data_IF_594688582905
#
_entry.id   IF_594688582905
#
_cell.length_a   1.000
_cell.length_b   1.000
_cell.length_c   1.000
_cell.angle_alpha   90.00
_cell.angle_beta   90.00
_cell.angle_gamma   90.00
#
_symmetry.space_group_name_H-M   'P 1'
#
loop_
_entity.id
_entity.type
_entity.pdbx_description
1 polymer ?
#
# COMPACT_ATOMS: atom_id res chain seq x y z
N UNK A 1 14.04 72.01 7.12
CA UNK A 1 14.29 70.57 7.37
C UNK A 1 13.36 69.83 8.19
N UNK A 2 12.99 68.58 6.76
CA UNK A 2 12.00 67.82 7.33
C UNK A 2 12.73 66.11 6.13
N UNK A 3 12.42 65.66 7.25
CA UNK A 3 12.71 63.96 6.79
C UNK A 3 11.50 63.00 6.08
N UNK A 4 12.50 61.98 5.46
CA UNK A 4 11.44 61.64 4.59
C UNK A 4 11.36 60.53 4.55
N UNK A 5 10.63 59.75 3.57
CA UNK A 5 10.21 58.61 3.13
C UNK A 5 8.46 58.18 3.22
N UNK A 6 7.98 57.21 2.07
CA UNK A 6 8.74 56.26 1.21
C UNK A 6 8.05 55.98 -0.03
N UNK A 7 8.36 55.88 -1.67
CA UNK A 7 7.56 55.51 -2.95
C UNK A 7 6.72 54.62 -2.44
N UNK A 8 5.58 54.50 -2.76
CA UNK A 8 4.68 53.23 -3.28
C UNK A 8 4.65 52.99 -4.31
N UNK A 9 5.62 51.36 -4.70
CA UNK A 9 5.21 51.39 -6.00
C UNK A 9 4.28 49.62 -6.17
N UNK A 10 3.47 50.20 -6.28
CA UNK A 10 2.48 48.95 -6.51
C UNK A 10 2.74 48.05 -7.72
N UNK A 11 3.00 46.83 -7.16
CA UNK A 11 3.47 45.87 -8.13
C UNK A 11 2.18 44.71 -8.83
N UNK A 12 1.94 44.77 -9.53
CA UNK A 12 1.41 44.00 -10.50
C UNK A 12 0.91 42.67 -10.65
N UNK A 13 -0.64 42.76 -10.39
CA UNK A 13 -1.51 41.91 -10.65
C UNK A 13 -1.45 41.08 -12.14
N UNK A 14 -0.85 39.95 -12.06
CA UNK A 14 -1.66 39.11 -13.14
C UNK A 14 -1.39 37.56 -12.72
N UNK A 15 -2.63 37.11 -11.53
CA UNK A 15 -2.70 35.54 -12.01
C UNK A 15 -2.77 34.57 -12.83
N UNK A 16 -1.91 33.95 -13.17
CA UNK A 16 -1.90 32.95 -14.03
C UNK A 16 -2.35 31.79 -13.18
N UNK A 17 -3.67 31.13 -13.66
CA UNK A 17 -4.06 29.66 -13.41
C UNK A 17 -2.73 28.68 -13.57
N UNK A 18 -2.43 28.27 -12.02
CA UNK A 18 -1.57 27.13 -12.33
C UNK A 18 -2.28 25.90 -12.58
N UNK A 19 -2.04 25.23 -13.50
CA UNK A 19 -2.72 24.01 -14.55
C UNK A 19 -2.24 22.64 -13.87
N UNK A 20 -3.09 22.65 -12.67
CA UNK A 20 -3.12 21.32 -12.33
C UNK A 20 -3.00 19.80 -13.11
N UNK A 21 -2.04 19.62 -13.47
CA UNK A 21 -2.04 18.28 -14.43
C UNK A 21 -1.85 17.50 -13.57
N UNK A 22 -3.31 16.62 -13.34
CA UNK A 22 -2.94 15.19 -12.56
C UNK A 22 -2.41 14.56 -12.74
N UNK A 23 -0.91 14.33 -12.55
CA UNK A 23 0.30 13.31 -12.53
C UNK A 23 -0.43 11.85 -12.23
N UNK A 24 -0.91 11.09 -13.87
CA UNK A 24 -1.51 9.84 -13.95
C UNK A 24 -0.27 9.01 -13.59
N UNK A 25 0.14 8.74 -12.43
CA UNK A 25 0.97 7.72 -12.65
C UNK A 25 0.29 6.35 -12.37
N UNK A 26 0.52 6.15 -14.02
CA UNK A 26 0.33 4.48 -14.63
C UNK A 26 1.51 3.84 -13.62
N UNK A 27 0.59 2.86 -12.49
CA UNK A 27 1.46 1.94 -11.96
C UNK A 27 1.64 1.09 -13.51
N UNK A 28 3.40 1.25 -14.07
CA UNK A 28 3.93 0.42 -14.70
C UNK A 28 4.29 -1.00 -13.26
N UNK A 29 3.28 -1.62 -13.51
CA UNK A 29 3.45 -3.43 -13.06
C UNK A 29 4.41 -4.21 -14.01
N UNK A 30 5.94 -3.79 -13.32
CA UNK A 30 6.96 -3.82 -13.75
C UNK A 30 7.13 -5.73 -13.61
N UNK A 31 6.13 -6.02 -14.64
CA UNK A 31 6.07 -7.45 -14.67
C UNK A 31 7.32 -8.63 -14.92
N UNK A 32 7.94 -8.38 -13.94
CA UNK A 32 9.34 -9.23 -14.30
C UNK A 32 9.54 -10.47 -12.90
N UNK A 33 9.49 -11.98 -13.61
CA UNK A 33 9.21 -12.75 -12.72
C UNK A 33 10.59 -13.56 -11.23
N UNK A 34 10.33 -13.07 -10.32
CA UNK A 34 11.10 -13.33 -9.37
C UNK A 34 11.94 -14.39 -9.52
N UNK A 35 12.82 -14.55 -9.69
CA UNK A 35 13.63 -15.77 -9.65
C UNK A 35 14.28 -15.89 -8.08
N UNK A 36 14.35 -15.51 -7.32
CA UNK A 36 14.72 -15.82 -5.81
C UNK A 36 13.99 -14.34 -4.97
N UNK A 37 13.41 -14.44 -4.13
CA UNK A 37 12.71 -13.62 -2.40
C UNK A 37 14.00 -13.20 -2.32
N UNK A 38 14.00 -11.57 -2.20
CA UNK A 38 14.91 -10.71 -1.49
C UNK A 38 14.91 -10.90 0.04
N UNK A 39 15.73 -10.50 0.64
CA UNK A 39 15.80 -10.33 1.90
C UNK A 39 14.55 -9.07 2.54
N UNK A 40 14.01 -8.23 2.07
CA UNK A 40 12.71 -8.16 2.37
C UNK A 40 11.87 -8.26 1.43
N UNK A 41 10.39 -8.58 1.77
CA UNK A 41 9.66 -8.32 1.06
C UNK A 41 8.55 -7.87 1.24
N UNK A 42 7.42 -7.73 0.58
CA UNK A 42 6.49 -6.10 0.52
C UNK A 42 4.91 -7.28 0.29
N UNK A 43 4.01 -7.05 1.37
CA UNK A 43 2.97 -7.56 1.25
C UNK A 43 1.91 -5.90 1.01
N UNK A 44 1.04 -5.90 -0.07
CA UNK A 44 0.21 -4.83 0.03
C UNK A 44 -1.44 -5.38 0.73
N UNK A 45 -2.08 -4.47 1.70
CA UNK A 45 -3.51 -4.74 2.02
C UNK A 45 -4.18 -3.75 1.24
N UNK A 46 -4.99 -4.50 0.73
CA UNK A 46 -6.17 -3.67 -0.34
C UNK A 46 -7.29 -3.47 0.59
N UNK A 47 -8.00 -2.22 0.43
CA UNK A 47 -9.41 -2.17 0.84
C UNK A 47 -10.10 -2.68 -0.31
N UNK A 48 -10.37 -3.13 -0.73
CA UNK A 48 -11.17 -4.00 -1.81
C UNK A 48 -12.82 -3.40 -1.75
N UNK A 49 -13.58 -3.75 -0.51
CA UNK A 49 -14.76 -3.82 -0.39
C UNK A 49 -15.19 -2.90 0.98
N UNK A 50 -14.94 -1.54 1.17
CA UNK A 50 -14.96 -0.83 1.54
C UNK A 50 -13.90 -0.47 2.70
N UNK A 51 -13.67 0.53 3.32
CA UNK A 51 -12.84 1.16 4.59
C UNK A 51 -12.22 0.04 5.38
N UNK A 52 -11.12 -0.01 5.80
CA UNK A 52 -10.50 -0.96 6.75
C UNK A 52 -10.13 0.15 8.03
N UNK A 53 -11.17 -0.21 9.10
CA UNK A 53 -10.75 0.76 10.55
C UNK A 53 -10.88 0.04 11.56
N UNK A 54 -9.69 0.60 12.45
CA UNK A 54 -8.35 -0.26 12.39
C UNK A 54 -8.28 -1.31 11.69
N UNK A 55 -7.32 -1.48 10.81
CA UNK A 55 -6.63 -2.45 10.49
C UNK A 55 -5.16 -2.65 11.95
N UNK A 56 -5.16 -3.74 12.07
CA UNK A 56 -3.41 -3.87 13.00
C UNK A 56 -2.57 -4.85 12.08
N UNK A 57 -1.25 -3.92 12.08
CA UNK A 57 0.00 -4.77 11.07
C UNK A 57 0.82 -4.75 12.05
N UNK A 58 1.44 -5.57 12.22
CA UNK A 58 2.60 -6.03 13.14
C UNK A 58 4.00 -7.03 11.71
N UNK A 59 5.10 -5.95 11.81
CA UNK A 59 5.77 -6.72 11.04
C UNK A 59 7.13 -7.08 11.63
N UNK A 60 7.79 -7.62 11.35
CA UNK A 60 8.94 -8.37 12.15
C UNK A 60 10.45 -7.61 11.59
N UNK A 61 10.29 -6.69 10.90
CA UNK A 61 11.27 -5.80 10.85
C UNK A 61 11.72 -4.55 12.31
N UNK A 62 10.08 -4.47 13.10
CA UNK A 62 10.17 -3.41 14.28
C UNK A 62 9.21 -4.44 15.35
N UNK A 63 8.98 -5.53 14.90
CA UNK A 63 7.66 -5.67 16.08
C UNK A 63 6.86 -5.18 16.66
N UNK A 64 6.35 -3.92 16.18
CA UNK A 64 6.15 -3.08 16.43
C UNK A 64 4.10 -3.05 15.85
N UNK A 65 2.75 -3.04 16.64
CA UNK A 65 1.88 -3.13 16.21
C UNK A 65 0.93 -1.72 15.78
N UNK A 66 1.00 -1.57 14.71
CA UNK A 66 0.80 0.03 13.97
C UNK A 66 -0.66 -0.24 13.69
N UNK A 67 -2.00 0.64 13.95
CA UNK A 67 -2.97 0.79 13.45
C UNK A 67 -3.10 1.42 12.20
N UNK A 68 -4.17 0.91 11.28
CA UNK A 68 -4.12 1.74 9.91
C UNK A 68 -5.19 1.97 9.47
N UNK A 69 -5.77 2.92 9.30
CA UNK A 69 -7.24 3.35 8.48
C UNK A 69 -6.84 3.81 6.96
N UNK A 70 -7.37 2.46 5.74
CA UNK A 70 -7.19 2.40 4.46
C UNK A 70 -8.85 2.94 3.74
N UNK A 71 -8.79 3.80 2.88
CA UNK A 71 -9.60 3.87 2.05
C UNK A 71 -10.06 3.15 1.21
N UNK A 72 -11.46 3.04 0.67
CA UNK A 72 -12.10 1.87 -0.53
C UNK A 72 -10.83 2.65 -1.82
N UNK A 73 -10.82 1.13 -2.52
CA UNK A 73 -9.56 1.89 -3.24
C UNK A 73 -8.52 1.96 -2.88
N UNK A 74 -7.82 1.81 -2.13
CA UNK A 74 -6.08 2.21 -1.52
C UNK A 74 -6.04 0.83 -1.21
N UNK A 75 -4.56 0.87 -1.69
CA UNK A 75 -3.45 -0.38 -1.11
C UNK A 75 -2.61 0.16 0.05
N UNK A 76 -1.98 -0.52 0.76
CA UNK A 76 -1.07 -0.33 1.32
C UNK A 76 0.13 -1.17 1.42
N UNK A 77 1.28 -1.02 1.36
CA UNK A 77 2.59 -2.02 1.19
C UNK A 77 3.00 -2.22 2.49
N UNK A 78 3.38 -3.00 3.08
CA UNK A 78 4.06 -3.54 4.75
C UNK A 78 5.28 -4.43 4.43
N UNK A 79 6.46 -3.41 4.27
CA UNK A 79 7.42 -4.58 4.48
C UNK A 79 7.83 -5.55 5.78
N UNK A 80 8.33 -6.55 5.10
CA UNK A 80 8.80 -7.61 6.44
C UNK A 80 10.00 -8.83 5.65
N UNK A 81 10.88 -9.23 6.71
CA UNK A 81 11.62 -10.03 6.52
C UNK A 81 11.05 -12.24 6.12
N UNK A 82 10.26 -12.02 7.01
CA UNK A 82 10.14 -13.55 7.58
C UNK A 82 8.89 -13.64 8.11
N UNK A 83 7.88 -12.65 8.69
CA UNK A 83 6.46 -12.92 9.12
C UNK A 83 5.79 -11.11 8.91
N UNK A 84 4.70 -11.10 8.89
CA UNK A 84 3.84 -10.43 8.40
C UNK A 84 2.21 -10.87 9.67
N UNK A 85 2.00 -9.96 9.99
CA UNK A 85 0.88 -10.43 10.97
C UNK A 85 0.21 -8.81 10.54
N UNK A 86 -1.16 -9.64 10.03
CA UNK A 86 -2.42 -8.79 9.53
C UNK A 86 -4.20 -8.83 10.81
N UNK A 87 -4.53 -8.17 11.14
CA UNK A 87 -5.54 -8.67 11.97
C UNK A 87 -6.42 -6.95 11.61
N UNK A 88 -7.80 -7.62 12.18
CA UNK A 88 -8.83 -6.58 11.63
C UNK A 88 -10.34 -6.76 10.53
N UNK A 89 -10.28 -5.93 9.51
CA UNK A 89 -11.51 -6.45 9.47
C UNK A 89 -11.60 -7.43 7.90
N UNK A 90 -11.38 -8.68 8.05
CA UNK A 90 -10.46 -9.93 7.12
C UNK A 90 -11.84 -9.70 6.02
N UNK A 91 -13.01 -9.46 6.23
CA UNK A 91 -14.12 -9.78 5.06
C UNK A 91 -14.12 -8.45 4.27
N UNK A 92 -13.39 -7.46 3.93
CA UNK A 92 -13.10 -6.14 3.12
C UNK A 92 -11.99 -5.90 2.57
N UNK A 93 -10.76 -6.66 3.47
CA UNK A 93 -9.43 -6.83 3.18
C UNK A 93 -9.12 -7.96 2.01
N UNK A 94 -8.23 -7.40 0.83
CA UNK A 94 -7.57 -8.05 0.04
C UNK A 94 -6.04 -8.36 0.28
N UNK A 95 -5.12 -9.34 0.62
CA UNK A 95 -3.67 -9.62 0.42
C UNK A 95 -3.00 -9.77 -0.75
N UNK A 96 -2.26 -8.87 -1.78
CA UNK A 96 -1.69 -9.10 -2.61
C UNK A 96 -0.20 -9.20 -2.24
N UNK A 97 -0.14 -9.89 -2.88
CA UNK A 97 1.99 -10.24 -3.12
C UNK A 97 1.93 -10.17 -4.81
N UNK A 98 3.19 -9.47 -4.94
CA UNK A 98 3.68 -9.64 -6.12
C UNK A 98 2.33 -9.08 -7.56
N UNK A 99 1.29 -8.52 -7.23
CA UNK A 99 0.20 -8.15 -8.05
C UNK A 99 -0.90 -9.55 -7.75
N UNK A 100 -0.60 -10.66 -7.05
CA UNK A 100 -1.38 -11.93 -6.76
C UNK A 100 -1.98 -11.82 -5.35
N UNK A 101 -3.14 -12.22 -5.74
CA UNK A 101 -3.89 -12.33 -4.53
C UNK A 101 -3.78 -13.55 -3.78
N UNK A 102 -3.11 -13.39 -2.37
CA UNK A 102 -3.43 -14.59 -1.66
C UNK A 102 -5.38 -15.02 -1.40
N UNK A 103 -5.70 -15.71 -1.80
CA UNK A 103 -6.68 -16.58 -1.76
C UNK A 103 -7.01 -16.88 -0.32
N UNK A 104 -7.86 -16.42 0.25
CA UNK A 104 -8.96 -17.08 1.33
C UNK A 104 -7.90 -17.00 2.54
N UNK A 105 -6.96 -15.90 3.09
CA UNK A 105 -6.24 -15.80 4.08
C UNK A 105 -6.45 -15.99 5.43
N UNK A 106 -7.34 -15.45 5.86
CA UNK A 106 -8.37 -16.02 7.27
C UNK A 106 -8.43 -17.73 7.13
N UNK A 107 -8.83 -18.38 6.29
CA UNK A 107 -9.08 -19.27 5.93
C UNK A 107 -7.65 -20.20 6.24
N UNK A 108 -6.82 -19.89 5.30
CA UNK A 108 -5.78 -21.03 5.01
C UNK A 108 -4.47 -20.51 5.99
N UNK A 109 -4.24 -19.00 6.88
CA UNK A 109 -3.31 -18.69 7.27
C UNK A 109 -3.41 -17.72 8.48
N UNK A 110 -4.52 -17.86 9.33
CA UNK A 110 -5.00 -17.24 10.01
C UNK A 110 -4.19 -18.06 11.83
N UNK A 111 -3.58 -17.53 12.51
CA UNK A 111 -2.68 -17.99 13.54
C UNK A 111 -4.10 -17.85 14.82
N UNK A 112 -4.25 -19.04 15.44
CA UNK A 112 -5.28 -18.32 17.31
C UNK A 112 -4.38 -17.52 17.89
N UNK A 113 -3.16 -17.89 18.18
CA UNK A 113 -2.36 -17.52 18.79
C UNK A 113 -2.47 -16.05 18.95
N UNK A 114 -1.97 -15.71 17.63
CA UNK A 114 -1.85 -14.27 17.74
C UNK A 114 -3.07 -13.15 17.26
N UNK A 115 -4.17 -14.59 16.63
CA UNK A 115 -5.58 -13.92 16.55
C UNK A 115 -5.16 -12.84 15.20
N UNK A 116 -4.59 -13.47 14.38
CA UNK A 116 -4.30 -12.50 13.43
C UNK A 116 -4.04 -13.36 11.60
N UNK A 117 -4.13 -12.68 10.34
CA UNK A 117 -3.43 -13.38 9.88
C UNK A 117 -2.27 -13.74 9.77
N UNK A 118 -1.07 -14.76 9.53
CA UNK A 118 0.15 -14.21 9.59
C UNK A 118 1.03 -15.13 8.12
N UNK A 119 1.32 -13.78 7.48
CA UNK A 119 2.25 -14.00 6.10
C UNK A 119 3.35 -14.47 6.30
N UNK A 120 3.74 -15.85 5.96
CA UNK A 120 5.18 -15.90 6.17
C UNK A 120 6.13 -16.02 4.55
N UNK A 121 7.42 -15.92 5.03
CA UNK A 121 8.16 -16.17 3.84
C UNK A 121 7.78 -17.52 2.90
N UNK A 122 7.97 -18.46 3.42
CA UNK A 122 7.21 -20.03 3.19
C UNK A 122 6.07 -20.18 1.93
N UNK A 123 4.91 -19.18 2.51
CA UNK A 123 3.04 -19.29 1.59
C UNK A 123 4.12 -18.21 0.59
N UNK A 124 4.83 -16.90 0.54
CA UNK A 124 4.74 -15.79 -0.71
C UNK A 124 6.21 -16.92 -1.64
N UNK A 125 7.01 -17.92 -1.42
CA UNK A 125 8.00 -18.21 -1.97
C UNK A 125 7.15 -19.65 -2.93
N UNK A 126 6.07 -19.66 -3.21
CA UNK A 126 5.20 -19.96 -3.83
C UNK A 126 5.02 -19.58 -5.33
N UNK A 127 5.35 -20.61 -6.09
CA UNK A 127 5.81 -20.28 -8.14
C UNK A 127 4.62 -19.01 -8.44
N UNK A 128 3.46 -19.33 -7.79
CA UNK A 128 2.30 -18.15 -7.99
C UNK A 128 2.72 -17.28 -8.15
N UNK A 129 3.50 -16.52 -6.83
CA UNK A 129 3.80 -15.73 -6.40
C UNK A 129 4.80 -15.07 -7.01
N UNK A 130 5.64 -15.97 -7.36
CA UNK A 130 6.95 -15.15 -7.40
C UNK A 130 7.04 -15.20 -9.32
N UNK A 131 5.56 -15.41 -10.02
CA UNK A 131 5.43 -15.30 -11.56
C UNK A 131 4.96 -13.97 -11.28
N UNK A 132 5.22 -13.27 -12.99
CA UNK A 132 5.02 -12.01 -13.19
C UNK A 132 3.71 -12.14 -12.60
N UNK A 133 3.17 -10.29 -12.34
CA UNK A 133 2.18 -10.17 -12.13
C UNK A 133 0.80 -10.23 -13.27
N UNK A 134 -0.46 -10.46 -12.79
CA UNK A 134 -1.35 -11.06 -13.61
C UNK A 134 -1.41 -9.52 -14.58
N UNK A 135 -1.56 -9.94 -16.28
CA UNK A 135 -2.16 -8.67 -16.96
C UNK A 135 -3.31 -8.04 -16.71
N UNK A 136 -4.38 -8.87 -15.79
CA UNK A 136 -5.52 -8.11 -15.41
C UNK A 136 -5.83 -8.82 -14.37
N UNK A 137 -6.93 -7.91 -13.07
CA UNK A 137 -6.96 -8.44 -11.87
C UNK A 137 -7.78 -9.42 -11.88
N UNK A 138 -7.32 -10.41 -11.17
CA UNK A 138 -8.55 -11.87 -11.34
C UNK A 138 -9.84 -11.05 -10.61
N UNK A 139 -9.99 -10.66 -10.01
CA UNK A 139 -11.67 -9.85 -9.20
C UNK A 139 -12.19 -9.05 -9.57
N UNK A 140 -13.33 -9.06 -9.65
CA UNK A 140 -14.75 -7.89 -10.29
C UNK A 140 -14.16 -6.61 -9.30
N UNK A 141 -13.43 -6.51 -8.50
CA UNK A 141 -13.44 -5.18 -7.75
C UNK A 141 -12.62 -4.22 -8.74
N UNK A 142 -11.63 -5.02 -9.55
CA UNK A 142 -10.63 -4.02 -9.88
C UNK A 142 -9.48 -4.20 -8.94
N UNK A 143 -8.61 -3.63 -9.52
CA UNK A 143 -6.83 -3.54 -8.76
C UNK A 143 -7.32 -2.15 -7.92
N UNK A 144 -6.17 -2.01 -7.06
CA UNK A 144 -6.33 -0.75 -6.47
C UNK A 144 -5.68 0.37 -6.88
N UNK A 145 -6.98 1.54 -6.46
CA UNK A 145 -6.64 2.82 -7.47
C UNK A 145 -5.69 3.72 -7.01
N UNK A 146 -4.85 3.51 -5.72
CA UNK A 146 -3.81 4.29 -5.48
C UNK A 146 -2.82 3.02 -4.70
N UNK A 147 -1.64 2.81 -4.39
CA UNK A 147 -1.00 2.03 -3.48
C UNK A 147 -0.05 3.33 -2.91
N UNK A 148 0.18 2.77 -1.42
CA UNK A 148 0.21 4.00 -0.43
C UNK A 148 1.69 3.25 0.70
N UNK A 149 2.76 3.80 0.73
CA UNK A 149 3.89 2.93 1.58
C UNK A 149 3.79 3.68 2.94
N UNK A 150 3.02 3.52 3.88
CA UNK A 150 3.07 4.10 5.01
C UNK A 150 4.16 4.03 6.23
N UNK A 151 4.95 3.15 6.07
CA UNK A 151 6.04 3.01 6.90
C UNK A 151 7.40 2.51 6.03
N UNK A 152 8.43 2.96 5.72
CA UNK A 152 9.65 2.68 5.37
C UNK A 152 10.29 2.61 6.39
N UNK A 153 11.59 1.21 6.46
CA UNK A 153 12.12 0.92 7.38
C UNK A 153 13.63 0.46 6.98
#
# INVERSE_FOLDING_TARGET
VTPPALVDSTSAGREAPEQNTPQNTQQESNSTQISELGDTLTVSVYAAYGQLEPIRITSDLNWRTNPFWIEEGQAYNFDFRDTLLVRGQYSRLLLLFNGHVVENPRQNYFNTAFNSIMITRDIIDQPEFLAPAPSEFPLQVGAPDSTIFPISF
#
